data_IF_751438336324
#
_entry.id   IF_751438336324
#
_cell.length_a   1.000
_cell.length_b   1.000
_cell.length_c   1.000
_cell.angle_alpha   90.00
_cell.angle_beta   90.00
_cell.angle_gamma   90.00
#
_symmetry.space_group_name_H-M   'P 1'
#
loop_
_entity.id
_entity.type
_entity.pdbx_description
1 polymer ?
#
# COMPACT_ATOMS: atom_id res chain seq x y z
N UNK A 1 -60.49 13.63 12.87
CA UNK A 1 -59.32 15.16 13.35
C UNK A 1 -58.02 14.45 14.31
N UNK A 2 -57.96 12.61 14.41
CA UNK A 2 -56.89 12.64 15.65
C UNK A 2 -55.79 12.45 14.97
N UNK A 3 -55.36 12.36 13.95
CA UNK A 3 -54.28 12.25 13.22
C UNK A 3 -53.11 12.90 13.12
N UNK A 4 -54.15 14.28 12.75
CA UNK A 4 -53.37 15.70 12.35
C UNK A 4 -52.36 15.97 13.96
N UNK A 5 -53.02 15.49 15.06
CA UNK A 5 -52.37 16.01 16.20
C UNK A 5 -50.80 14.57 16.59
N UNK A 6 -51.15 13.58 16.03
CA UNK A 6 -49.92 13.32 16.49
C UNK A 6 -48.68 13.04 15.53
N UNK A 7 -49.13 13.93 14.41
CA UNK A 7 -48.31 14.37 13.51
C UNK A 7 -47.35 15.71 13.72
N UNK A 8 -48.29 16.23 14.80
CA UNK A 8 -47.58 17.87 15.37
C UNK A 8 -46.49 17.29 16.45
N UNK A 9 -46.62 16.27 17.22
CA UNK A 9 -46.69 16.00 18.66
C UNK A 9 -44.93 15.45 18.06
N UNK A 10 -45.01 14.59 16.97
CA UNK A 10 -43.65 13.63 17.02
C UNK A 10 -42.62 14.81 16.16
N UNK A 11 -42.82 15.97 15.65
CA UNK A 11 -41.86 16.88 14.96
C UNK A 11 -41.46 17.41 16.22
N UNK A 12 -42.04 17.86 17.45
CA UNK A 12 -41.59 18.36 18.39
C UNK A 12 -40.48 17.49 19.50
N UNK A 13 -40.53 16.31 18.90
CA UNK A 13 -39.43 15.20 19.53
C UNK A 13 -38.04 14.96 18.98
N UNK A 14 -38.59 15.36 17.85
CA UNK A 14 -37.10 15.35 16.74
C UNK A 14 -35.95 16.58 16.86
N UNK A 15 -36.42 17.45 17.59
CA UNK A 15 -35.93 19.17 17.44
C UNK A 15 -34.92 19.22 19.13
N UNK A 16 -35.40 17.96 19.90
CA UNK A 16 -34.37 18.21 21.36
C UNK A 16 -33.47 17.18 20.97
N UNK A 17 -33.06 16.33 19.92
CA UNK A 17 -32.45 15.45 19.75
C UNK A 17 -30.99 15.99 18.86
N UNK A 18 -30.49 17.52 18.83
CA UNK A 18 -29.34 17.73 18.71
C UNK A 18 -28.62 17.47 19.82
N UNK A 19 -28.28 16.54 19.74
CA UNK A 19 -27.04 15.85 20.66
C UNK A 19 -26.10 16.65 20.53
N UNK A 20 -25.54 17.84 20.85
CA UNK A 20 -24.00 18.18 20.80
C UNK A 20 -23.01 17.12 20.02
N UNK A 21 -22.22 17.72 19.03
CA UNK A 21 -20.98 16.61 18.77
C UNK A 21 -20.13 17.52 20.01
N UNK A 22 -19.78 16.94 21.14
CA UNK A 22 -18.74 17.05 22.10
C UNK A 22 -17.93 16.35 21.46
N UNK A 23 -16.61 17.19 21.23
CA UNK A 23 -15.39 16.58 20.94
C UNK A 23 -14.95 15.55 21.71
N UNK A 24 -13.74 14.81 21.35
CA UNK A 24 -13.42 13.49 22.18
C UNK A 24 -12.77 14.07 23.35
N UNK A 25 -12.76 13.79 24.62
CA UNK A 25 -11.64 13.91 25.78
C UNK A 25 -10.34 13.30 25.32
N UNK A 26 -9.54 14.49 25.43
CA UNK A 26 -8.17 14.07 25.10
C UNK A 26 -6.76 14.14 26.48
N UNK A 27 -6.62 12.53 26.20
CA UNK A 27 -5.67 12.70 27.75
C UNK A 27 -4.68 13.63 27.51
N UNK A 28 -3.86 13.78 28.29
CA UNK A 28 -2.34 14.41 28.62
C UNK A 28 -1.76 14.47 29.22
N UNK A 29 -0.65 14.57 29.84
CA UNK A 29 0.03 15.06 30.85
C UNK A 29 0.45 16.51 31.09
N UNK A 30 0.53 17.03 32.76
CA UNK A 30 0.36 17.89 33.13
C UNK A 30 1.87 18.20 33.56
N UNK A 31 2.02 19.25 33.41
CA UNK A 31 3.72 19.89 33.87
C UNK A 31 4.31 19.09 35.10
N UNK A 32 3.26 18.14 35.99
CA UNK A 32 3.68 17.55 37.11
C UNK A 32 3.76 15.98 36.89
N UNK A 33 3.61 15.71 35.89
CA UNK A 33 3.50 14.37 34.88
C UNK A 33 3.03 13.50 35.07
N UNK A 34 1.43 14.08 35.70
CA UNK A 34 -0.08 12.97 35.83
C UNK A 34 -0.64 13.53 34.68
N UNK A 35 -0.94 11.76 34.60
CA UNK A 35 -2.10 11.97 33.40
C UNK A 35 -3.85 12.79 33.80
N UNK A 36 -4.02 13.82 32.70
CA UNK A 36 -5.28 14.64 33.10
C UNK A 36 -6.14 14.33 31.62
N UNK A 37 -7.47 14.36 31.67
CA UNK A 37 -8.26 14.07 30.52
C UNK A 37 -8.67 15.72 30.19
N UNK A 38 -8.12 16.23 29.29
CA UNK A 38 -8.81 17.69 28.97
C UNK A 38 -9.83 17.62 28.06
N UNK A 39 -10.70 18.12 28.65
CA UNK A 39 -12.07 18.26 28.15
C UNK A 39 -12.36 19.89 27.06
N UNK A 40 -13.09 19.54 25.88
CA UNK A 40 -13.39 20.56 24.74
C UNK A 40 -13.15 22.02 25.32
N UNK A 41 -13.89 21.97 26.92
CA UNK A 41 -14.42 23.19 27.11
C UNK A 41 -12.82 23.69 27.99
N UNK A 42 -11.99 23.35 27.83
CA UNK A 42 -10.49 23.66 28.54
C UNK A 42 -10.46 23.04 30.03
N UNK A 43 -11.72 22.35 30.55
CA UNK A 43 -11.65 21.69 31.60
C UNK A 43 -10.71 20.34 31.82
N UNK A 44 -10.06 20.39 32.97
CA UNK A 44 -9.67 19.24 33.05
C UNK A 44 -9.84 17.76 34.56
N UNK A 45 -9.46 16.76 34.19
CA UNK A 45 -9.68 15.88 35.62
C UNK A 45 -8.73 14.80 35.44
N UNK A 46 -8.15 14.51 36.94
CA UNK A 46 -6.93 13.86 37.09
C UNK A 46 -7.43 12.16 36.63
N UNK A 47 -6.93 11.43 35.99
CA UNK A 47 -7.02 10.34 35.13
C UNK A 47 -7.80 8.88 36.42
N UNK A 48 -6.89 9.15 37.58
CA UNK A 48 -7.27 8.52 38.58
C UNK A 48 -8.35 8.52 39.51
N UNK A 49 -9.29 9.85 38.88
CA UNK A 49 -10.37 10.18 39.57
C UNK A 49 -11.42 9.21 38.68
N UNK A 50 -11.49 9.50 37.56
CA UNK A 50 -12.00 8.57 36.43
C UNK A 50 -11.93 6.89 36.36
N UNK A 51 -11.05 6.57 37.11
CA UNK A 51 -11.01 4.91 36.48
C UNK A 51 -11.36 4.57 37.93
N UNK A 52 -11.96 5.27 38.62
CA UNK A 52 -12.44 4.65 40.35
C UNK A 52 -11.67 4.29 41.27
N UNK A 53 -10.56 4.22 40.69
CA UNK A 53 -9.37 4.07 41.76
C UNK A 53 -8.53 5.23 42.56
N UNK A 54 -9.17 6.16 43.31
CA UNK A 54 -8.53 6.20 44.53
C UNK A 54 -9.87 6.88 45.97
N UNK A 55 -9.56 6.07 47.27
CA UNK A 55 -10.00 7.25 48.27
C UNK A 55 -8.89 8.40 48.50
N UNK A 56 -9.54 9.33 48.20
CA UNK A 56 -8.94 10.32 49.35
C UNK A 56 -8.45 11.57 48.41
N UNK A 57 -9.22 12.34 47.63
CA UNK A 57 -8.95 13.81 46.77
C UNK A 57 -9.78 14.82 47.58
N UNK A 58 -8.85 15.77 48.12
CA UNK A 58 -9.11 17.00 48.78
C UNK A 58 -9.65 18.11 47.65
N UNK A 59 -10.88 18.30 48.04
CA UNK A 59 -12.14 19.40 47.37
C UNK A 59 -11.45 20.98 47.14
N UNK A 60 -10.47 20.99 47.02
CA UNK A 60 -10.02 22.63 47.42
C UNK A 60 -8.68 22.88 46.53
N UNK A 61 -8.79 22.70 45.31
CA UNK A 61 -7.78 22.99 43.88
C UNK A 61 -8.60 24.41 42.87
N UNK A 62 -8.51 25.29 42.82
CA UNK A 62 -9.51 26.26 41.68
C UNK A 62 -8.74 25.09 40.21
N UNK A 63 -9.64 25.63 39.60
CA UNK A 63 -9.88 24.88 38.02
C UNK A 63 -9.09 25.42 37.30
N UNK A 64 -7.76 24.84 36.72
CA UNK A 64 -6.98 25.69 36.46
C UNK A 64 -7.50 25.15 34.61
N UNK A 65 -8.09 26.38 33.72
CA UNK A 65 -8.36 25.75 32.61
C UNK A 65 -7.22 25.62 31.76
N UNK A 66 -7.30 24.36 30.83
CA UNK A 66 -6.10 24.05 29.68
C UNK A 66 -6.49 24.94 28.36
N UNK A 67 -5.56 25.56 27.72
CA UNK A 67 -5.29 26.35 26.77
C UNK A 67 -5.49 25.19 25.53
N UNK A 68 -6.67 25.44 24.86
CA UNK A 68 -6.52 24.48 23.93
C UNK A 68 -7.18 25.84 22.57
N UNK A 69 -5.99 25.16 21.56
CA UNK A 69 -5.68 25.93 20.22
C UNK A 69 -6.53 25.01 19.46
N UNK A 70 -7.70 25.83 18.62
CA UNK A 70 -8.61 24.53 17.19
C UNK A 70 -7.38 25.63 16.51
N UNK A 71 -6.58 25.32 15.96
CA UNK A 71 -6.54 25.54 14.00
C UNK A 71 -6.56 24.74 13.25
N UNK A 72 -7.78 25.59 12.40
CA UNK A 72 -7.89 24.51 11.12
C UNK A 72 -7.24 25.57 9.68
N UNK A 73 -6.51 23.95 9.77
CA UNK A 73 -6.06 24.10 7.96
C UNK A 73 -6.48 23.77 7.00
N UNK A 74 -7.05 24.65 6.26
CA UNK A 74 -7.29 24.39 5.01
C UNK A 74 -6.59 23.83 3.92
N UNK A 75 -7.09 22.70 3.49
CA UNK A 75 -6.12 21.69 2.53
C UNK A 75 -5.96 22.85 1.29
N UNK A 76 -4.66 23.12 0.83
CA UNK A 76 -4.50 24.16 -0.22
C UNK A 76 -5.29 23.36 -1.74
N UNK A 77 -6.11 24.66 -2.30
CA UNK A 77 -6.50 24.15 -3.27
C UNK A 77 -6.30 24.95 -4.43
N UNK A 78 -5.89 23.69 -5.39
CA UNK A 78 -5.39 24.05 -6.95
C UNK A 78 -4.33 22.90 -7.63
N UNK A 79 -4.40 22.77 -8.81
CA UNK A 79 -3.26 22.74 -9.63
C UNK A 79 -1.87 23.57 -9.55
N UNK A 80 -1.58 23.47 -8.53
CA UNK A 80 -0.17 23.86 -9.01
C UNK A 80 0.14 24.19 -10.53
N UNK A 81 0.39 25.68 -11.02
CA UNK A 81 0.83 25.58 -12.26
C UNK A 81 2.11 25.86 -12.47
N UNK A 82 2.48 24.33 -13.45
CA UNK A 82 3.84 24.44 -13.64
C UNK A 82 4.81 25.56 -14.51
N UNK A 83 5.90 26.22 -13.77
CA UNK A 83 6.06 27.65 -14.70
C UNK A 83 7.55 26.81 -15.21
N UNK A 84 7.49 27.31 -16.28
CA UNK A 84 8.81 27.37 -16.98
C UNK A 84 10.33 27.06 -16.25
N UNK A 85 10.26 28.03 -15.14
CA UNK A 85 11.28 27.69 -14.51
C UNK A 85 11.34 26.46 -13.85
N UNK A 86 10.16 26.11 -13.40
CA UNK A 86 10.59 24.53 -12.59
C UNK A 86 10.38 23.31 -14.01
N UNK A 87 10.02 23.37 -15.17
CA UNK A 87 10.53 22.86 -15.87
C UNK A 87 11.88 22.79 -16.53
N UNK A 88 12.56 24.05 -16.77
CA UNK A 88 14.21 23.94 -16.75
C UNK A 88 14.60 23.40 -15.21
N UNK A 89 14.27 23.66 -14.02
CA UNK A 89 15.03 22.77 -13.39
C UNK A 89 14.62 21.29 -13.12
N UNK A 90 13.18 20.50 -13.94
CA UNK A 90 13.44 19.47 -13.67
C UNK A 90 13.85 18.59 -14.87
N UNK A 91 14.81 19.57 -15.70
CA UNK A 91 14.79 19.13 -17.29
C UNK A 91 16.57 18.93 -16.81
N UNK A 92 17.40 20.44 -15.86
CA UNK A 92 18.39 19.91 -15.32
C UNK A 92 18.54 19.08 -14.16
N UNK A 93 17.54 18.60 -13.81
CA UNK A 93 17.69 17.18 -13.01
C UNK A 93 17.70 15.78 -13.63
N UNK A 94 17.33 15.68 -14.40
CA UNK A 94 16.61 14.76 -14.97
C UNK A 94 18.44 14.44 -15.99
N UNK A 95 18.20 15.32 -16.54
CA UNK A 95 19.81 15.38 -17.26
C UNK A 95 21.21 14.81 -16.19
N UNK A 96 20.72 15.14 -15.09
CA UNK A 96 22.33 15.30 -13.98
C UNK A 96 21.70 13.29 -13.44
N UNK A 97 20.43 13.32 -13.47
CA UNK A 97 20.29 11.96 -12.79
C UNK A 97 20.91 11.37 -14.18
N UNK A 98 20.04 11.05 -15.54
CA UNK A 98 20.90 10.60 -16.49
C UNK A 98 22.67 10.29 -16.35
N UNK A 99 23.17 11.51 -16.17
CA UNK A 99 24.47 11.08 -16.61
C UNK A 99 25.06 10.74 -15.28
N UNK A 100 24.29 10.03 -13.91
CA UNK A 100 24.64 9.37 -13.05
C UNK A 100 24.54 8.26 -13.26
N UNK A 101 23.45 7.91 -13.96
CA UNK A 101 23.08 6.34 -14.11
C UNK A 101 24.11 6.08 -15.79
N UNK A 102 24.41 6.78 -16.44
CA UNK A 102 25.33 6.15 -17.16
C UNK A 102 26.75 6.02 -16.60
N UNK A 103 27.19 6.55 -15.73
CA UNK A 103 28.55 6.65 -14.87
C UNK A 103 28.34 5.14 -14.23
N UNK A 104 27.05 4.61 -13.50
CA UNK A 104 27.06 3.77 -12.32
C UNK A 104 26.82 2.84 -13.57
N UNK A 105 26.35 2.64 -14.49
CA UNK A 105 25.94 1.43 -15.66
C UNK A 105 27.27 1.06 -16.29
N UNK A 106 28.50 2.32 -16.84
CA UNK A 106 29.63 1.91 -16.95
C UNK A 106 30.65 1.21 -16.16
N UNK A 107 30.51 2.02 -14.47
CA UNK A 107 31.28 1.54 -13.84
C UNK A 107 30.83 -0.41 -13.27
N UNK A 108 29.45 -0.44 -13.47
CA UNK A 108 28.55 -2.11 -13.61
C UNK A 108 29.48 -2.69 -14.48
N UNK A 109 29.71 -2.58 -15.94
CA UNK A 109 30.41 -3.17 -17.11
C UNK A 109 31.90 -3.42 -16.94
N UNK A 110 32.36 -2.18 -16.12
CA UNK A 110 34.12 -2.47 -16.47
C UNK A 110 33.99 -3.43 -14.92
N UNK A 111 33.34 -3.64 -14.00
CA UNK A 111 33.40 -4.51 -12.97
C UNK A 111 32.98 -5.68 -13.32
N UNK A 112 32.09 -5.86 -13.87
CA UNK A 112 31.38 -7.07 -15.10
C UNK A 112 32.69 -7.63 -15.62
N UNK A 113 33.47 -6.82 -16.50
CA UNK A 113 34.45 -7.29 -17.86
C UNK A 113 35.41 -7.93 -16.73
N UNK A 114 36.25 -7.12 -15.81
CA UNK A 114 36.83 -7.28 -14.82
C UNK A 114 36.91 -9.06 -14.27
N UNK A 115 35.45 -8.93 -13.53
CA UNK A 115 35.34 -10.64 -12.43
C UNK A 115 35.20 -11.54 -13.86
N UNK A 116 34.79 -11.42 -15.27
CA UNK A 116 35.10 -12.14 -16.53
C UNK A 116 36.49 -12.53 -16.80
N UNK A 117 37.19 -11.27 -16.39
CA UNK A 117 38.81 -11.60 -16.93
C UNK A 117 39.74 -12.71 -15.86
N UNK A 118 39.37 -12.30 -14.72
CA UNK A 118 39.79 -12.89 -12.94
C UNK A 118 39.33 -14.42 -13.13
N UNK A 119 37.76 -15.07 -13.60
CA UNK A 119 37.03 -16.19 -13.91
C UNK A 119 37.33 -16.72 -14.65
N UNK A 120 38.45 -16.41 -15.89
CA UNK A 120 38.79 -16.93 -17.60
C UNK A 120 40.54 -17.31 -16.48
N UNK A 121 40.85 -16.59 -16.28
CA UNK A 121 42.73 -17.05 -15.52
C UNK A 121 42.05 -18.59 -14.58
N UNK A 122 41.28 -18.24 -13.78
CA UNK A 122 40.86 -19.66 -12.86
C UNK A 122 40.58 -20.40 -13.52
N UNK A 123 39.96 -20.61 -13.79
CA UNK A 123 39.51 -21.61 -14.92
C UNK A 123 40.86 -22.07 -15.88
N UNK A 124 41.64 -21.25 -16.25
CA UNK A 124 42.53 -21.63 -16.95
C UNK A 124 43.50 -22.28 -16.33
N UNK A 125 43.75 -21.86 -14.97
CA UNK A 125 44.85 -22.17 -13.68
C UNK A 125 44.28 -23.75 -13.59
N UNK A 126 42.86 -23.62 -13.12
CA UNK A 126 42.43 -25.46 -12.86
C UNK A 126 42.56 -26.30 -13.58
N UNK A 127 42.48 -25.78 -14.69
CA UNK A 127 43.11 -27.09 -16.30
C UNK A 127 44.42 -27.44 -15.95
N UNK A 128 45.29 -26.51 -15.93
CA UNK A 128 46.70 -26.78 -15.93
C UNK A 128 46.87 -27.53 -14.53
N UNK A 129 46.16 -27.28 -13.80
CA UNK A 129 46.68 -28.26 -12.39
C UNK A 129 46.29 -29.22 -12.06
N UNK A 130 45.03 -29.78 -13.61
CA UNK A 130 44.28 -31.27 -13.73
C UNK A 130 43.23 -31.13 -12.23
N UNK A 131 42.89 -29.88 -11.67
CA UNK A 131 41.78 -30.28 -11.08
C UNK A 131 40.28 -31.28 -10.98
N UNK A 132 40.18 -32.07 -9.85
CA UNK A 132 38.47 -32.90 -10.30
C UNK A 132 37.61 -32.13 -11.42
N UNK A 133 37.32 -33.23 -12.39
CA UNK A 133 35.91 -32.98 -13.05
C UNK A 133 35.04 -32.16 -12.47
N UNK A 134 34.20 -32.26 -11.71
CA UNK A 134 33.18 -31.77 -10.75
C UNK A 134 33.06 -30.21 -10.60
N UNK A 135 35.01 -30.02 -10.43
CA UNK A 135 35.24 -28.37 -10.04
C UNK A 135 35.63 -27.63 -11.55
N UNK A 136 36.04 -28.50 -12.53
CA UNK A 136 35.87 -27.84 -14.10
C UNK A 136 34.18 -27.06 -14.46
N UNK A 137 34.01 -28.19 -14.11
CA UNK A 137 32.32 -27.73 -14.39
C UNK A 137 31.38 -27.28 -13.87
N UNK A 138 31.35 -26.92 -12.49
CA UNK A 138 30.98 -26.00 -11.86
C UNK A 138 31.63 -24.13 -12.13
N UNK A 139 33.11 -24.54 -12.22
CA UNK A 139 33.89 -23.47 -13.03
C UNK A 139 33.18 -23.15 -14.55
N UNK A 140 32.86 -23.94 -15.12
CA UNK A 140 32.44 -23.41 -16.68
C UNK A 140 30.90 -22.79 -16.77
N UNK A 141 30.50 -23.14 -15.75
CA UNK A 141 29.05 -22.70 -15.70
C UNK A 141 29.06 -21.60 -14.99
N UNK A 142 29.77 -21.08 -13.44
CA UNK A 142 29.85 -19.52 -13.37
C UNK A 142 30.73 -18.65 -14.48
N UNK A 143 31.41 -19.10 -15.27
CA UNK A 143 31.86 -18.55 -16.73
C UNK A 143 30.89 -18.08 -17.55
N UNK A 144 30.23 -18.62 -17.94
CA UNK A 144 29.13 -18.87 -18.49
C UNK A 144 28.01 -17.87 -18.52
N UNK A 145 27.71 -17.55 -17.17
CA UNK A 145 26.49 -16.93 -16.10
C UNK A 145 27.45 -15.34 -16.40
N UNK A 146 28.86 -15.48 -15.83
CA UNK A 146 29.53 -14.15 -16.06
C UNK A 146 29.51 -13.34 -17.63
N UNK A 147 29.81 -14.14 -18.31
CA UNK A 147 29.78 -13.77 -19.64
C UNK A 147 28.15 -13.38 -19.98
N UNK A 148 27.07 -14.08 -19.62
CA UNK A 148 26.25 -13.40 -20.05
C UNK A 148 25.75 -12.05 -19.09
N UNK A 149 26.04 -12.41 -17.50
CA UNK A 149 26.12 -10.72 -16.99
C UNK A 149 26.79 -9.57 -17.44
N UNK A 150 28.05 -9.75 -18.31
CA UNK A 150 28.94 -9.04 -18.90
C UNK A 150 28.00 -8.39 -20.07
N UNK A 151 27.07 -9.44 -20.69
CA UNK A 151 26.91 -8.61 -22.19
C UNK A 151 25.33 -7.99 -21.94
N UNK A 152 24.24 -8.28 -20.88
CA UNK A 152 23.69 -7.35 -20.27
C UNK A 152 23.81 -6.26 -19.21
N UNK A 153 25.14 -5.84 -18.56
CA UNK A 153 25.76 -4.79 -18.12
C UNK A 153 26.27 -3.97 -19.15
N UNK A 154 26.92 -4.71 -20.11
CA UNK A 154 27.41 -3.43 -21.42
C UNK A 154 26.21 -2.95 -22.40
N UNK A 155 25.17 -3.53 -22.55
CA UNK A 155 23.50 -3.35 -22.67
C UNK A 155 22.76 -2.04 -22.28
N UNK A 156 22.83 -2.52 -20.94
CA UNK A 156 22.37 -1.58 -20.08
C UNK A 156 23.37 -0.17 -19.96
N UNK A 157 24.57 -0.29 -20.08
CA UNK A 157 25.64 0.60 -19.95
C UNK A 157 25.69 1.59 -21.54
N UNK A 158 25.04 1.16 -22.50
CA UNK A 158 24.63 2.01 -24.12
C UNK A 158 23.45 2.74 -23.42
N UNK A 159 22.47 1.68 -23.43
CA UNK A 159 21.09 2.77 -23.03
C UNK A 159 21.33 3.39 -22.53
N UNK A 160 21.65 3.40 -21.47
CA UNK A 160 22.08 4.89 -20.14
C UNK A 160 22.51 5.96 -20.92
N UNK A 161 23.56 5.63 -21.45
CA UNK A 161 24.73 6.35 -22.21
C UNK A 161 23.85 7.32 -23.35
N UNK A 162 22.99 6.24 -23.81
CA UNK A 162 21.99 7.28 -25.04
C UNK A 162 21.11 7.95 -24.28
N UNK A 163 20.43 7.71 -23.26
CA UNK A 163 19.59 8.60 -22.69
C UNK A 163 19.87 9.95 -21.90
N UNK A 164 21.21 9.75 -21.31
CA UNK A 164 22.20 11.10 -20.55
C UNK A 164 22.25 11.68 -21.88
N UNK A 165 22.99 11.30 -22.96
CA UNK A 165 23.10 12.39 -24.16
C UNK A 165 21.43 13.07 -24.84
N UNK A 166 20.41 12.11 -24.64
CA UNK A 166 19.06 12.55 -24.95
C UNK A 166 18.87 13.79 -24.03
N UNK A 167 18.63 13.61 -22.88
CA UNK A 167 18.43 14.59 -21.51
C UNK A 167 19.45 15.50 -21.68
N UNK A 168 20.43 15.49 -21.75
CA UNK A 168 21.66 16.70 -21.85
C UNK A 168 21.32 17.73 -23.19
N UNK A 169 20.48 16.63 -24.24
CA UNK A 169 20.20 17.63 -25.31
C UNK A 169 19.21 18.62 -25.23
N UNK A 170 17.99 17.86 -24.73
CA UNK A 170 16.83 18.77 -24.48
C UNK A 170 17.22 19.71 -23.41
N UNK A 171 17.97 19.66 -22.43
CA UNK A 171 18.64 20.90 -21.51
C UNK A 171 19.41 21.84 -22.03
N UNK A 172 20.22 21.41 -22.90
CA UNK A 172 20.94 22.40 -23.88
C UNK A 172 20.53 23.11 -24.63
N UNK A 173 19.36 22.66 -25.98
CA UNK A 173 18.65 23.15 -27.02
C UNK A 173 17.53 24.12 -25.87
N UNK A 174 17.43 23.99 -24.97
CA UNK A 174 15.77 25.02 -24.29
C UNK A 174 14.81 24.06 -24.50
N UNK A 175 14.91 22.92 -25.23
CA UNK A 175 13.21 22.26 -25.89
C UNK A 175 12.53 21.53 -24.75
N UNK A 176 12.83 22.02 -23.52
CA UNK A 176 11.99 21.04 -22.24
C UNK A 176 10.81 21.42 -22.25
N UNK A 177 10.15 23.00 -22.76
CA UNK A 177 8.61 23.03 -22.68
C UNK A 177 7.99 21.80 -23.90
N UNK A 178 8.70 22.06 -24.92
CA UNK A 178 7.99 21.32 -25.84
C UNK A 178 8.42 19.68 -25.79
N UNK A 179 9.56 19.23 -24.98
CA UNK A 179 9.42 17.65 -24.43
C UNK A 179 8.45 17.46 -23.35
N UNK A 180 8.03 18.30 -22.58
CA UNK A 180 7.46 18.29 -21.86
C UNK A 180 5.90 18.11 -21.89
N UNK A 181 5.66 18.84 -22.86
CA UNK A 181 3.98 19.36 -23.70
C UNK A 181 3.60 18.06 -24.56
N UNK A 182 5.05 16.91 -25.05
CA UNK A 182 4.69 15.92 -26.23
C UNK A 182 4.64 14.35 -24.68
N UNK A 183 5.61 14.58 -23.94
CA UNK A 183 5.01 13.45 -23.06
C UNK A 183 3.75 14.05 -22.59
N UNK A 184 3.07 14.98 -22.35
CA UNK A 184 1.84 14.96 -21.90
C UNK A 184 0.91 14.54 -22.86
N UNK A 185 1.10 15.05 -23.97
CA UNK A 185 0.33 14.50 -25.20
C UNK A 185 0.79 13.03 -25.27
N UNK A 186 2.01 12.18 -25.22
CA UNK A 186 2.21 10.96 -25.02
C UNK A 186 0.97 10.28 -24.02
N UNK A 187 1.31 11.10 -23.13
CA UNK A 187 0.18 10.56 -21.82
C UNK A 187 -1.27 10.49 -22.13
N UNK A 188 -2.06 11.44 -22.91
CA UNK A 188 -3.19 11.94 -22.96
C UNK A 188 -3.24 10.57 -24.20
N UNK A 189 -2.51 10.37 -24.81
CA UNK A 189 -3.16 9.41 -26.31
C UNK A 189 -2.84 7.89 -25.68
N UNK A 190 -2.06 7.61 -24.99
CA UNK A 190 -1.98 6.35 -24.31
C UNK A 190 -3.45 6.62 -23.28
N UNK A 191 -3.97 7.30 -22.29
CA UNK A 191 -5.18 7.68 -21.86
C UNK A 191 -6.32 6.97 -22.64
N UNK A 192 -6.18 8.19 -24.05
CA UNK A 192 -7.05 7.65 -24.94
C UNK A 192 -7.39 6.65 -25.86
N UNK A 193 -6.24 5.87 -25.81
CA UNK A 193 -6.11 4.36 -25.74
C UNK A 193 -7.08 3.58 -25.17
N UNK A 194 -6.71 3.53 -23.95
CA UNK A 194 -7.63 2.94 -22.65
C UNK A 194 -8.97 3.63 -23.06
N UNK A 195 -9.06 4.84 -22.93
CA UNK A 195 -10.91 5.37 -23.52
C UNK A 195 -11.47 5.11 -24.82
N UNK A 196 -10.85 4.86 -25.47
CA UNK A 196 -11.52 4.15 -26.79
C UNK A 196 -11.34 2.37 -26.87
N UNK A 197 -10.84 1.83 -26.09
CA UNK A 197 -10.95 0.41 -25.86
C UNK A 197 -12.77 0.54 -25.52
N UNK A 198 -13.57 0.43 -26.13
CA UNK A 198 -14.85 0.23 -25.99
C UNK A 198 -14.89 -1.43 -25.66
N UNK A 199 -15.08 -1.82 -24.70
CA UNK A 199 -15.23 -2.53 -23.64
C UNK A 199 -16.20 -3.71 -24.61
N UNK A 200 -15.83 -4.52 -25.39
CA UNK A 200 -15.96 -6.00 -26.16
C UNK A 200 -16.45 -6.79 -24.71
N UNK A 201 -17.33 -6.62 -24.26
CA UNK A 201 -17.58 -7.80 -23.30
C UNK A 201 -17.58 -8.88 -23.86
N UNK A 202 -17.14 -9.81 -23.11
CA UNK A 202 -17.23 -11.18 -23.81
C UNK A 202 -16.78 -12.07 -25.44
N UNK A 203 -15.55 -12.27 -25.38
CA UNK A 203 -15.10 -13.60 -25.67
C UNK A 203 -13.34 -13.28 -25.87
N UNK A 204 -12.95 -14.96 -25.80
CA UNK A 204 -11.38 -14.98 -25.88
C UNK A 204 -10.49 -14.54 -25.14
N UNK A 205 -10.19 -14.88 -24.10
CA UNK A 205 -8.58 -15.39 -23.78
C UNK A 205 -8.33 -16.66 -23.97
N UNK A 206 -9.22 -17.13 -24.99
CA UNK A 206 -8.36 -18.93 -25.21
C UNK A 206 -7.67 -18.96 -26.76
N UNK A 207 -7.30 -17.52 -27.16
CA UNK A 207 -6.52 -17.50 -28.15
C UNK A 207 -5.20 -17.12 -27.83
N UNK A 208 -4.40 -17.50 -26.86
CA UNK A 208 -3.02 -17.93 -26.43
C UNK A 208 -2.35 -19.60 -27.00
N UNK A 209 -2.40 -19.71 -28.12
CA UNK A 209 -2.60 -21.00 -28.51
C UNK A 209 -0.50 -21.37 -28.11
N UNK A 210 -0.68 -22.12 -26.81
CA UNK A 210 0.90 -22.80 -26.29
C UNK A 210 0.99 -24.21 -27.10
N UNK A 211 1.48 -25.01 -28.02
CA UNK A 211 1.57 -25.88 -28.89
C UNK A 211 1.38 -27.18 -28.05
N UNK A 212 0.36 -28.04 -29.05
CA UNK A 212 -0.59 -29.40 -28.75
C UNK A 212 0.47 -30.54 -28.81
N UNK A 213 1.45 -30.41 -27.65
CA UNK A 213 1.75 -32.26 -27.32
C UNK A 213 2.43 -32.56 -26.39
N UNK A 214 1.72 -32.19 -24.94
CA UNK A 214 2.02 -33.09 -23.92
C UNK A 214 0.70 -33.50 -23.57
N UNK A 215 0.42 -34.82 -22.65
CA UNK A 215 -0.58 -35.62 -22.06
C UNK A 215 -0.09 -36.71 -21.61
N UNK A 216 0.12 -36.94 -20.46
CA UNK A 216 -0.52 -38.04 -19.33
C UNK A 216 -0.87 -38.02 -18.24
N UNK A 217 -2.19 -38.15 -17.84
CA UNK A 217 -3.00 -37.90 -16.79
C UNK A 217 -4.48 -37.46 -17.01
N UNK A 218 -5.45 -37.91 -17.39
CA UNK A 218 -6.87 -37.89 -17.79
C UNK A 218 -7.47 -37.40 -16.91
N UNK A 219 -7.03 -37.58 -15.83
CA UNK A 219 -8.54 -36.85 -14.38
C UNK A 219 -7.83 -35.85 -13.59
N UNK A 220 -6.63 -34.92 -13.83
CA UNK A 220 -6.22 -34.45 -13.07
C UNK A 220 -6.34 -33.22 -13.73
N UNK A 221 -6.41 -33.20 -14.84
CA UNK A 221 -6.82 -32.03 -16.07
C UNK A 221 -7.61 -31.30 -15.54
N UNK A 222 -8.82 -31.64 -14.76
CA UNK A 222 -9.92 -30.51 -14.81
C UNK A 222 -9.97 -30.00 -13.22
N UNK A 223 -9.43 -30.42 -12.56
CA UNK A 223 -8.45 -29.79 -11.24
C UNK A 223 -7.49 -28.73 -11.31
N UNK A 224 -6.51 -28.83 -11.85
CA UNK A 224 -5.85 -28.26 -12.74
C UNK A 224 -6.21 -26.90 -13.57
N UNK A 225 -6.96 -27.25 -14.53
CA UNK A 225 -7.56 -26.16 -15.50
C UNK A 225 -8.72 -25.17 -14.90
N UNK A 226 -9.57 -25.99 -14.12
CA UNK A 226 -10.41 -25.68 -12.96
C UNK A 226 -10.97 -26.31 -11.64
N UNK A 227 -9.76 -25.56 -10.81
CA UNK A 227 -9.91 -25.72 -9.49
C UNK A 227 -11.15 -25.64 -8.60
N UNK A 228 -11.55 -26.25 -7.93
CA UNK A 228 -12.84 -26.27 -7.43
C UNK A 228 -12.47 -24.81 -6.41
N UNK A 229 -13.44 -24.10 -7.11
CA UNK A 229 -13.52 -23.19 -6.07
C UNK A 229 -12.93 -23.03 -4.46
N UNK A 230 -12.63 -21.77 -3.76
CA UNK A 230 -12.14 -22.38 -2.23
C UNK A 230 -13.38 -22.01 -1.57
N UNK A 231 -13.72 -22.73 -0.51
CA UNK A 231 -14.73 -22.59 0.13
C UNK A 231 -14.74 -21.22 1.09
N UNK A 232 -15.82 -20.70 0.94
CA UNK A 232 -16.43 -19.32 1.61
C UNK A 232 -16.65 -19.51 2.89
N UNK A 233 -15.95 -18.84 3.69
CA UNK A 233 -15.50 -18.95 4.97
C UNK A 233 -16.42 -17.53 5.74
N UNK A 234 -17.26 -17.68 5.90
CA UNK A 234 -17.98 -16.57 6.56
C UNK A 234 -17.68 -16.00 8.45
N UNK A 235 -17.38 -15.23 8.92
CA UNK A 235 -16.67 -15.14 9.90
C UNK A 235 -18.46 -14.97 10.78
N UNK A 236 -19.20 -13.97 10.45
CA UNK A 236 -20.36 -13.26 10.77
C UNK A 236 -21.51 -13.19 9.96
N UNK A 237 -22.74 -13.58 10.01
CA UNK A 237 -23.43 -13.50 8.74
C UNK A 237 -25.12 -13.07 10.23
N UNK A 238 -25.58 -11.90 10.31
CA UNK A 238 -26.29 -11.65 11.41
C UNK A 238 -26.87 -10.08 10.82
N UNK A 239 -27.60 -9.25 12.27
CA UNK A 239 -28.24 -8.13 12.08
C UNK A 239 -27.10 -7.45 13.14
N UNK A 240 -26.83 -6.68 12.42
CA UNK A 240 -25.84 -5.25 13.28
C UNK A 240 -26.67 -4.92 14.30
N UNK A 241 -25.97 -4.25 15.27
CA UNK A 241 -26.74 -3.43 16.80
C UNK A 241 -27.77 -2.39 16.12
N UNK A 242 -27.62 -1.81 14.86
CA UNK A 242 -28.58 -0.88 14.32
C UNK A 242 -29.44 -1.51 13.58
N UNK A 243 -29.70 -3.04 13.86
CA UNK A 243 -30.99 -3.76 12.72
C UNK A 243 -30.70 -3.74 11.06
N UNK A 244 -29.47 -3.64 10.62
CA UNK A 244 -28.82 -3.82 9.40
C UNK A 244 -28.20 -5.11 9.05
N UNK A 245 -28.72 -5.77 8.10
CA UNK A 245 -28.02 -6.58 7.44
C UNK A 245 -26.96 -6.50 7.46
N UNK A 246 -25.33 -7.22 8.11
CA UNK A 246 -23.82 -7.54 8.48
C UNK A 246 -23.58 -9.08 8.06
N UNK A 247 -23.03 -8.68 6.86
CA UNK A 247 -21.91 -10.00 6.71
C UNK A 247 -20.75 -10.14 6.77
N UNK A 248 -19.71 -10.85 7.49
CA UNK A 248 -18.01 -10.31 6.95
C UNK A 248 -17.69 -11.74 6.99
N UNK A 249 -17.04 -11.74 5.96
CA UNK A 249 -16.01 -12.46 5.54
C UNK A 249 -14.53 -13.15 6.48
N UNK A 250 -14.31 -14.11 6.63
CA UNK A 250 -13.38 -14.64 7.58
C UNK A 250 -12.05 -13.73 6.89
N UNK A 251 -11.19 -13.28 7.69
CA UNK A 251 -9.73 -12.44 7.67
C UNK A 251 -8.69 -13.75 7.00
N UNK A 252 -8.00 -12.99 5.96
CA UNK A 252 -7.05 -13.79 4.99
C UNK A 252 -5.61 -13.18 5.72
N UNK A 253 -4.52 -13.58 5.44
CA UNK A 253 -3.03 -12.90 4.73
C UNK A 253 -3.09 -12.30 3.29
N UNK A 254 -2.46 -10.83 3.65
CA UNK A 254 -2.80 -10.45 1.98
C UNK A 254 -1.35 -9.96 1.39
N UNK A 255 -0.22 -9.74 3.05
CA UNK A 255 0.77 -9.72 2.49
C UNK A 255 1.67 -9.65 4.05
N UNK A 256 2.82 -9.95 4.01
CA UNK A 256 4.16 -9.95 5.00
C UNK A 256 5.33 -9.02 4.39
N UNK A 257 5.76 -7.94 4.89
CA UNK A 257 7.09 -7.08 4.96
C UNK A 257 7.73 -7.44 6.23
N UNK A 258 8.85 -7.60 5.98
CA UNK A 258 10.31 -7.32 7.36
C UNK A 258 11.82 -6.91 5.79
N UNK A 259 11.85 -6.05 6.69
CA UNK A 259 13.35 -5.42 6.17
C UNK A 259 14.56 -6.33 6.66
N UNK A 260 15.55 -6.78 5.57
CA UNK A 260 16.11 -7.73 5.69
C UNK A 260 17.38 -7.60 7.02
N UNK A 261 17.17 -6.03 7.39
CA UNK A 261 18.08 -5.47 8.51
C UNK A 261 17.57 -5.74 10.24
N UNK A 262 15.96 -6.28 9.98
CA UNK A 262 15.86 -6.41 11.09
C UNK A 262 15.67 -8.02 11.08
N UNK A 263 15.18 -8.73 10.35
CA UNK A 263 15.26 -10.83 10.03
C UNK A 263 15.90 -10.71 11.49
N UNK A 264 17.78 -10.43 11.41
CA UNK A 264 18.41 -11.05 12.58
C UNK A 264 17.72 -10.68 13.89
N UNK A 265 17.06 -9.63 14.18
CA UNK A 265 16.27 -9.68 15.60
C UNK A 265 15.07 -10.00 15.58
N UNK A 266 14.56 -10.50 14.77
CA UNK A 266 13.08 -11.12 14.43
C UNK A 266 12.66 -12.60 14.90
N UNK A 267 14.05 -13.15 14.76
CA UNK A 267 13.86 -14.38 15.21
C UNK A 267 13.06 -15.67 14.53
N UNK A 268 12.58 -14.80 13.26
CA UNK A 268 11.27 -15.55 12.27
C UNK A 268 10.30 -14.81 12.17
N UNK A 269 9.97 -13.81 13.38
CA UNK A 269 8.79 -13.57 13.13
C UNK A 269 8.87 -12.15 11.95
N UNK A 270 7.53 -11.73 11.22
CA UNK A 270 7.20 -10.82 10.55
C UNK A 270 6.74 -10.07 11.01
N UNK A 271 8.16 -8.52 10.32
CA UNK A 271 7.85 -7.32 11.51
C UNK A 271 6.65 -6.76 10.83
N UNK A 272 5.65 -6.36 10.11
CA UNK A 272 4.28 -6.05 9.30
C UNK A 272 3.63 -7.23 8.55
N UNK A 273 2.64 -7.77 9.64
CA UNK A 273 1.70 -8.62 8.68
C UNK A 273 0.37 -7.74 8.38
N UNK A 274 -0.04 -7.83 7.34
CA UNK A 274 -1.60 -6.99 6.86
C UNK A 274 -2.37 -8.26 6.44
N UNK A 275 -3.87 -8.65 7.27
CA UNK A 275 -4.46 -9.39 7.39
C UNK A 275 -5.90 -8.52 6.36
N UNK A 276 -6.64 -8.84 5.54
CA UNK A 276 -7.47 -8.30 5.30
C UNK A 276 -8.59 -9.34 4.78
N UNK A 277 -10.49 -8.43 4.84
CA UNK A 277 -11.01 -9.43 4.96
C UNK A 277 -12.84 -8.21 4.47
N UNK A 278 -13.72 -8.73 3.79
CA UNK A 278 -14.84 -8.02 3.25
C UNK A 278 -15.87 -7.76 4.51
N UNK A 279 -16.12 -6.60 3.96
CA UNK A 279 -17.67 -6.50 5.46
C UNK A 279 -18.95 -5.85 4.24
N UNK A 280 -20.07 -6.90 4.19
CA UNK A 280 -21.63 -6.40 3.48
C UNK A 280 -22.29 -5.75 4.81
N UNK A 281 -22.70 -4.25 4.71
CA UNK A 281 -23.15 -3.67 5.31
C UNK A 281 -24.47 -3.02 4.56
N UNK A 282 -25.88 -3.30 5.00
CA UNK A 282 -26.77 -2.73 4.56
C UNK A 282 -26.80 -2.65 3.56
N UNK A 283 -26.14 -3.21 2.08
CA UNK A 283 -25.76 -2.85 0.86
C UNK A 283 -24.73 -1.91 0.40
N UNK A 284 -23.92 -1.12 1.04
CA UNK A 284 -22.67 -1.01 1.29
C UNK A 284 -21.26 -1.77 1.58
N UNK A 285 -20.65 -1.51 0.70
CA UNK A 285 -19.08 -3.33 1.49
C UNK A 285 -18.06 -2.44 1.41
N UNK A 286 -17.42 -2.79 2.35
CA UNK A 286 -16.03 -2.91 2.85
C UNK A 286 -15.33 -3.28 2.60
N UNK A 287 -13.88 -3.08 2.11
CA UNK A 287 -12.69 -3.57 2.65
C UNK A 287 -11.76 -3.29 3.87
N UNK A 288 -11.73 -4.27 5.22
CA UNK A 288 -10.97 -3.70 6.32
C UNK A 288 -9.28 -4.64 6.26
N UNK A 289 -8.60 -3.71 6.17
CA UNK A 289 -7.36 -4.18 6.51
C UNK A 289 -6.79 -4.17 8.01
N UNK A 290 -5.91 -5.21 8.10
CA UNK A 290 -5.80 -5.45 9.88
C UNK A 290 -3.91 -5.31 9.73
N UNK A 291 -3.22 -3.91 9.82
CA UNK A 291 -2.06 -4.46 9.70
C UNK A 291 -1.01 -3.68 10.94
N UNK A 292 -0.65 -5.63 11.47
CA UNK A 292 0.27 -5.78 12.93
C UNK A 292 1.41 -5.99 12.70
N UNK A 293 1.86 -5.00 13.69
CA UNK A 293 3.23 -5.13 13.85
C UNK A 293 3.88 -5.29 15.20
N UNK A 294 5.13 -6.42 15.02
CA UNK A 294 5.75 -7.25 15.77
C UNK A 294 7.12 -5.92 17.27
N UNK A 295 6.78 -4.93 16.55
CA UNK A 295 7.39 -4.09 17.53
C UNK A 295 6.92 -2.81 17.87
N UNK A 296 6.87 -2.12 19.24
CA UNK A 296 5.98 -1.07 19.82
C UNK A 296 6.63 0.51 18.91
N UNK A 297 7.95 0.39 18.56
CA UNK A 297 8.06 1.65 18.24
C UNK A 297 7.81 1.77 17.05
N UNK A 298 6.73 0.97 15.95
CA UNK A 298 6.41 1.04 14.55
C UNK A 298 5.60 2.25 14.82
N UNK A 299 5.00 2.36 15.70
CA UNK A 299 4.14 3.86 15.75
C UNK A 299 4.88 4.94 15.62
N UNK A 300 5.69 5.23 16.07
CA UNK A 300 7.24 6.12 15.64
C UNK A 300 7.43 6.43 14.40
N UNK A 301 7.52 5.58 13.27
CA UNK A 301 8.46 5.25 11.77
C UNK A 301 7.18 5.55 11.54
N UNK A 302 6.01 5.04 11.33
CA UNK A 302 4.85 4.99 10.34
C UNK A 302 3.86 5.72 11.02
N UNK A 303 3.65 6.82 12.32
CA UNK A 303 2.43 7.18 13.09
C UNK A 303 0.93 6.59 12.82
N UNK A 304 0.28 7.22 12.25
CA UNK A 304 -1.11 6.85 12.25
C UNK A 304 -1.43 7.03 11.24
N UNK A 305 -2.90 6.47 10.52
CA UNK A 305 -3.41 6.36 9.18
C UNK A 305 -5.00 7.34 9.59
N UNK A 306 -4.39 8.39 8.62
CA UNK A 306 -5.38 9.76 8.49
C UNK A 306 -6.99 9.43 7.95
N UNK A 307 -8.08 10.16 8.27
CA UNK A 307 -9.31 9.94 7.46
C UNK A 307 -9.06 10.27 6.12
N UNK A 308 -9.14 10.01 5.16
CA UNK A 308 -9.40 9.96 3.89
C UNK A 308 -8.02 9.48 2.88
N UNK A 309 -6.78 8.91 3.62
CA UNK A 309 -5.92 8.66 3.32
C UNK A 309 -6.00 7.46 2.15
N UNK A 310 -5.32 7.66 1.50
CA UNK A 310 -5.56 6.73 0.07
C UNK A 310 -4.97 5.28 0.18
N UNK A 311 -5.21 3.98 -0.21
CA UNK A 311 -4.97 2.75 -0.58
C UNK A 311 -4.72 2.55 -2.18
N UNK A 312 -3.76 2.28 -2.40
CA UNK A 312 -3.53 2.24 -3.94
C UNK A 312 -3.33 0.73 -4.36
N UNK A 313 -3.84 0.24 -4.56
CA UNK A 313 -3.81 -1.08 -5.22
C UNK A 313 -3.01 -1.34 -6.47
N UNK A 314 -2.29 -1.66 -6.75
CA UNK A 314 -1.74 -2.14 -8.23
C UNK A 314 -2.47 -3.03 -8.69
N UNK A 315 -2.63 -3.73 -10.42
CA UNK A 315 -2.80 -4.73 -10.49
C UNK A 315 -1.90 -5.33 -11.60
N UNK A 316 -1.84 -6.31 -11.61
CA UNK A 316 -1.20 -7.52 -12.58
C UNK A 316 -1.37 -6.95 -14.26
N UNK A 317 -2.41 -6.05 -14.36
CA UNK A 317 -2.96 -5.84 -15.62
C UNK A 317 -2.42 -3.90 -15.99
N UNK A 318 -1.76 -4.03 -15.42
CA UNK A 318 -1.05 -2.53 -14.90
C UNK A 318 -2.80 -1.66 -14.50
N UNK A 319 -3.45 -1.75 -14.09
CA UNK A 319 -4.77 -0.74 -13.69
C UNK A 319 -4.44 -0.39 -12.37
N UNK A 320 -4.81 0.49 -11.42
CA UNK A 320 -4.66 1.22 -10.64
C UNK A 320 -6.03 1.13 -9.63
N UNK A 321 -6.45 0.99 -8.57
CA UNK A 321 -7.80 1.44 -7.92
C UNK A 321 -7.20 2.00 -6.32
N UNK A 322 -7.60 2.68 -6.58
CA UNK A 322 -7.41 3.68 -5.13
C UNK A 322 -8.90 4.00 -4.33
N UNK A 323 -8.39 3.24 -3.28
CA UNK A 323 -9.81 3.83 -2.04
C UNK A 323 -8.90 4.63 -0.77
N UNK A 324 -10.29 5.12 -0.37
CA UNK A 324 -10.00 6.32 0.54
C UNK A 324 -10.59 5.76 2.09
N UNK A 325 -9.65 5.84 3.30
CA UNK A 325 -10.50 5.49 4.45
C UNK A 325 -11.01 6.33 4.55
N UNK A 326 -12.01 5.27 5.59
CA UNK A 326 -13.41 5.97 6.24
C UNK A 326 -13.54 6.80 7.49
N UNK A 327 -12.16 6.18 8.31
CA UNK A 327 -11.94 6.77 9.75
C UNK A 327 -10.51 6.40 9.73
N UNK A 328 -10.05 7.44 10.94
CA UNK A 328 -8.43 7.58 11.41
C UNK A 328 -8.44 6.44 11.97
N UNK A 329 -7.38 6.25 12.49
CA UNK A 329 -6.57 4.82 13.40
C UNK A 329 -5.17 5.19 13.60
N UNK A 330 -5.24 5.30 15.10
CA UNK A 330 -3.48 5.76 15.71
C UNK A 330 -3.39 4.64 15.84
N UNK A 331 -3.32 3.30 15.97
CA UNK A 331 -3.29 1.91 15.55
C UNK A 331 -3.39 1.71 17.52
N UNK A 332 -3.37 0.79 18.45
CA UNK A 332 -3.69 -0.22 19.58
C UNK A 332 -2.68 -0.97 19.65
N UNK A 333 -1.74 -0.87 20.59
CA UNK A 333 -0.98 -1.30 21.50
C UNK A 333 -1.40 -1.83 22.15
N UNK A 334 -1.24 -3.71 22.20
CA UNK A 334 -1.69 -4.61 22.90
C UNK A 334 -0.45 -5.00 24.01
N UNK A 335 -0.42 -4.74 25.22
CA UNK A 335 1.03 -4.33 26.50
C UNK A 335 0.90 -6.16 26.42
N UNK A 336 0.01 -7.04 26.35
CA UNK A 336 0.14 -8.16 27.01
C UNK A 336 0.83 -8.97 25.34
N UNK A 337 0.19 -8.88 24.27
CA UNK A 337 0.98 -9.83 23.44
C UNK A 337 2.45 -8.82 22.02
N UNK A 338 2.04 -7.61 23.08
CA UNK A 338 3.44 -6.59 22.40
C UNK A 338 3.38 -5.99 20.95
N UNK A 339 2.34 -6.19 20.47
CA UNK A 339 1.65 -6.25 18.94
C UNK A 339 1.38 -4.61 18.80
N UNK A 340 1.48 -4.10 17.96
CA UNK A 340 0.61 -2.87 17.48
C UNK A 340 -0.02 -2.94 16.55
N UNK A 341 -1.26 -3.03 16.31
CA UNK A 341 -2.65 -3.66 15.05
C UNK A 341 -2.96 -1.90 14.75
N UNK A 342 -3.49 -1.87 13.27
CA UNK A 342 -4.00 -0.81 12.93
C UNK A 342 -5.18 -1.45 12.08
N UNK A 343 -6.42 -1.19 12.06
CA UNK A 343 -7.66 -1.49 11.44
C UNK A 343 -8.19 -0.19 11.22
N UNK A 344 -8.25 -0.38 9.43
CA UNK A 344 -8.55 0.24 8.57
C UNK A 344 -9.96 -0.22 7.91
N UNK A 345 -10.93 0.88 7.66
CA UNK A 345 -11.71 0.39 6.84
C UNK A 345 -11.97 1.22 5.43
N UNK A 346 -11.81 0.58 3.92
CA UNK A 346 -11.72 1.52 3.07
C UNK A 346 -13.70 0.77 1.77
N UNK A 347 -14.33 2.31 1.97
CA UNK A 347 -15.41 1.93 1.42
C UNK A 347 -15.12 1.28 -0.39
N UNK A 348 -15.97 0.66 -0.73
CA UNK A 348 -15.30 0.13 -2.22
C UNK A 348 -16.90 -0.03 -2.78
N UNK A 349 -16.93 0.66 -4.09
CA UNK A 349 -17.93 0.70 -5.03
C UNK A 349 -17.89 -0.03 -5.84
N UNK A 350 -19.36 -0.78 -6.55
CA UNK A 350 -19.17 -1.52 -7.55
C UNK A 350 -18.26 -1.72 -8.89
N UNK A 351 -17.88 -0.62 -9.41
CA UNK A 351 -17.24 -0.69 -10.13
C UNK A 351 -15.79 -1.36 -10.13
N UNK A 352 -15.15 -0.84 -8.78
CA UNK A 352 -13.80 -1.36 -8.19
C UNK A 352 -14.02 -2.94 -7.75
N UNK A 353 -14.84 -2.93 -7.02
CA UNK A 353 -15.15 -4.55 -6.69
C UNK A 353 -15.61 -5.22 -8.46
N UNK A 354 -15.72 -4.63 -9.32
CA UNK A 354 -15.94 -5.33 -10.66
C UNK A 354 -14.16 -5.73 -11.59
N UNK A 355 -13.29 -4.76 -11.04
CA UNK A 355 -12.19 -4.80 -11.28
C UNK A 355 -11.54 -6.26 -10.45
N UNK A 356 -11.36 -5.96 -9.44
CA UNK A 356 -10.83 -6.56 -8.08
C UNK A 356 -11.45 -7.82 -8.15
N UNK A 357 -12.43 -8.35 -8.98
CA UNK A 357 -13.37 -9.88 -9.00
C UNK A 357 -12.58 -10.19 -10.57
N UNK A 358 -11.85 -9.68 -11.37
CA UNK A 358 -11.67 -9.97 -12.77
C UNK A 358 -9.76 -9.85 -12.94
N UNK A 359 -9.16 -9.13 -11.73
CA UNK A 359 -7.96 -8.82 -12.16
C UNK A 359 -7.20 -9.09 -10.40
N UNK A 360 -6.07 -9.83 -10.58
CA UNK A 360 -5.01 -9.84 -9.62
C UNK A 360 -4.60 -8.80 -9.32
N UNK A 361 -4.13 -8.24 -7.97
CA UNK A 361 -3.69 -7.58 -7.39
C UNK A 361 -1.84 -7.74 -7.28
N UNK A 362 -0.80 -7.22 -7.41
CA UNK A 362 0.16 -7.30 -7.77
C UNK A 362 1.49 -6.48 -6.23
N UNK A 363 1.03 -4.97 -5.94
CA UNK A 363 1.17 -4.56 -5.06
C UNK A 363 0.16 -3.56 -4.46
N UNK A 364 0.30 -3.19 -3.35
CA UNK A 364 -0.64 -2.21 -2.58
C UNK A 364 0.56 -1.01 -2.03
N UNK A 365 0.31 0.21 -2.47
CA UNK A 365 0.77 1.44 -1.54
C UNK A 365 -0.20 2.55 -0.62
N UNK A 366 0.27 2.18 0.70
CA UNK A 366 -0.59 2.90 1.73
C UNK A 366 -0.35 3.90 2.15
N UNK A 367 -0.73 4.93 2.49
CA UNK A 367 -0.47 6.10 2.81
C UNK A 367 -0.66 6.28 4.21
N UNK A 368 0.57 6.78 5.33
CA UNK A 368 0.63 6.65 6.13
C UNK A 368 0.72 8.26 6.77
N UNK A 369 0.79 8.60 7.75
CA UNK A 369 1.09 10.31 8.36
C UNK A 369 2.23 10.33 8.06
N UNK A 370 3.59 9.50 8.11
CA UNK A 370 4.75 9.39 8.17
C UNK A 370 5.41 9.23 6.12
N UNK A 371 4.68 9.21 5.73
CA UNK A 371 4.79 8.79 4.01
C UNK A 371 4.05 8.33 3.31
N UNK A 372 4.32 7.50 2.27
CA UNK A 372 3.79 6.55 1.76
C UNK A 372 4.57 5.17 1.91
N UNK A 373 4.47 3.93 1.74
CA UNK A 373 4.81 2.67 1.36
C UNK A 373 4.25 1.65 0.28
N UNK A 374 5.41 0.92 -0.02
CA UNK A 374 4.75 0.09 -1.20
C UNK A 374 5.09 -1.14 -0.89
N UNK A 375 4.10 -2.42 -0.41
CA UNK A 375 3.71 -3.89 0.01
C UNK A 375 3.56 -4.57 -1.36
N UNK A 376 4.45 -5.67 -1.38
CA UNK A 376 4.00 -6.83 -2.38
C UNK A 376 3.13 -7.57 -2.06
N UNK A 377 2.26 -7.80 -2.94
CA UNK A 377 1.09 -9.06 -2.45
C UNK A 377 1.73 -10.50 -2.79
N UNK A 378 1.57 -11.05 -1.84
CA UNK A 378 1.67 -12.78 -2.12
C UNK A 378 0.81 -13.65 -2.40
N UNK A 379 -1.07 -13.35 -1.99
CA UNK A 379 -1.99 -14.06 -2.00
C UNK A 379 -2.68 -13.14 -3.42
N UNK A 380 -2.51 -13.30 -4.72
CA UNK A 380 -2.54 -12.60 -5.28
C UNK A 380 -4.13 -12.47 -5.71
N UNK A 381 -4.66 -13.81 -5.34
CA UNK A 381 -5.92 -14.17 -5.37
C UNK A 381 -7.27 -14.05 -4.36
N UNK A 382 -6.14 -13.09 -3.67
CA UNK A 382 -6.96 -12.72 -2.52
C UNK A 382 -8.63 -11.91 -2.57
N UNK A 383 -8.70 -11.00 -3.41
CA UNK A 383 -9.30 -9.69 -3.77
C UNK A 383 -10.77 -11.03 -4.30
N UNK A 384 -9.87 -11.43 -5.55
CA UNK A 384 -11.39 -12.30 -6.41
C UNK A 384 -12.01 -13.77 -5.81
N UNK A 385 -11.50 -14.16 -4.46
CA UNK A 385 -11.88 -15.11 -3.66
C UNK A 385 -12.58 -14.45 -3.05
N UNK A 386 -12.48 -13.67 -1.72
CA UNK A 386 -13.15 -13.13 -1.16
C UNK A 386 -14.35 -12.09 -1.33
N UNK A 387 -14.23 -11.22 -2.82
CA UNK A 387 -15.41 -11.13 -3.19
C UNK A 387 -16.52 -11.82 -4.08
N UNK A 388 -16.12 -12.89 -4.50
CA UNK A 388 -16.97 -14.07 -4.53
C UNK A 388 -18.03 -14.55 -4.03
N UNK A 389 -17.27 -14.70 -2.21
CA UNK A 389 -17.97 -14.75 -1.19
C UNK A 389 -18.90 -14.20 -0.83
N UNK A 390 -18.74 -12.71 -1.31
CA UNK A 390 -19.71 -11.87 -0.56
C UNK A 390 -21.45 -12.20 -1.80
N UNK A 391 -21.18 -12.07 -3.05
CA UNK A 391 -22.07 -12.69 -3.88
C UNK A 391 -22.78 -14.16 -3.67
#
# INVERSE_FOLDING_TARGET
>A
MQVRLFFGLLILIFWSAASTLSAQPVMRTNEKGETIIVFPDGTTQVFSEFSGASEGADKTKPEEKYPVADIRIEPLAGNIPVTVEDLRRIAERKSQIAKDAARIAQDRADEASRQLTRLEKDYHQALQQNASEPVIERMATRLEAARQAEAEAQREARTALSESYRAESITRRGNYVEDYLRNQELKKEQSKQYENLKLTASSSYENLLLDDNYNPFTSTDNVILHPPPPSCQVAYEGKDDRGRLRRDLQKKLLFTHTDERLRSVLKGQEYLTCEGYFTQLGGFRYLTLEFTFAYPNAREAYGFIEKGSYLMIKLLNGQFITLFSGKMDKGTYDTQTGLLSYLVHYPIDQSQINLLKNSEADSVIVSWSSGYEEYEIFELGFFIHQIRCLD
#
